data_IF_764290488235
#
_entry.id   IF_764290488235
#
_cell.length_a   1.000
_cell.length_b   1.000
_cell.length_c   1.000
_cell.angle_alpha   90.00
_cell.angle_beta   90.00
_cell.angle_gamma   90.00
#
_symmetry.space_group_name_H-M   'P 1'
#
loop_
_entity.id
_entity.type
_entity.pdbx_description
1 polymer ?
#
# COMPACT_ATOMS: atom_id res chain seq x y z
N UNK A 1 -9.18 -18.63 -18.44
CA UNK A 1 -8.42 -19.39 -17.53
C UNK A 1 -7.77 -18.87 -16.55
N UNK A 2 -6.67 -18.76 -15.65
CA UNK A 2 -5.41 -18.21 -15.30
C UNK A 2 -4.48 -17.97 -16.11
N UNK A 3 -4.40 -19.51 -17.23
CA UNK A 3 -3.22 -19.51 -18.14
C UNK A 3 -3.45 -18.72 -19.28
N UNK A 4 -4.23 -17.89 -19.68
CA UNK A 4 -4.97 -16.54 -20.14
C UNK A 4 -4.02 -15.18 -19.86
N UNK A 5 -3.32 -15.18 -18.84
CA UNK A 5 -3.00 -14.27 -18.02
C UNK A 5 -1.57 -14.24 -17.99
N UNK A 6 -1.17 -15.57 -17.46
CA UNK A 6 0.65 -16.39 -16.85
C UNK A 6 0.47 -16.90 -17.63
N UNK A 7 2.26 -17.38 -17.91
CA UNK A 7 2.71 -18.15 -18.67
C UNK A 7 3.89 -18.49 -17.93
N UNK A 8 4.11 -20.12 -18.02
CA UNK A 8 6.22 -20.10 -17.32
C UNK A 8 6.88 -19.66 -18.39
N UNK A 9 8.26 -19.93 -18.12
CA UNK A 9 9.29 -20.11 -19.42
C UNK A 9 9.09 -21.25 -19.65
N UNK A 10 8.59 -22.55 -19.01
CA UNK A 10 8.43 -24.15 -19.70
C UNK A 10 7.12 -24.26 -20.88
N UNK A 11 6.42 -23.44 -20.38
CA UNK A 11 5.19 -23.13 -21.61
C UNK A 11 5.64 -22.54 -22.58
N UNK A 12 5.92 -21.52 -22.70
CA UNK A 12 6.77 -21.08 -23.88
C UNK A 12 7.59 -22.01 -25.14
N UNK A 13 8.53 -22.28 -23.90
CA UNK A 13 9.74 -22.43 -24.55
C UNK A 13 9.45 -24.74 -24.48
N UNK A 14 8.87 -25.12 -24.35
CA UNK A 14 8.69 -26.21 -24.05
C UNK A 14 9.91 -27.15 -22.81
N UNK A 15 11.26 -26.37 -22.53
CA UNK A 15 11.74 -27.07 -22.06
C UNK A 15 11.96 -26.32 -20.34
N UNK A 16 12.74 -27.25 -19.60
CA UNK A 16 12.28 -27.20 -18.11
C UNK A 16 13.95 -26.03 -18.00
N UNK A 17 13.66 -24.99 -17.46
CA UNK A 17 14.68 -24.10 -17.06
C UNK A 17 14.92 -23.57 -15.82
N UNK A 18 16.27 -24.63 -15.07
CA UNK A 18 16.69 -24.13 -13.75
C UNK A 18 17.22 -22.47 -13.52
N UNK A 19 16.75 -22.32 -12.59
CA UNK A 19 16.75 -21.03 -11.82
C UNK A 19 17.98 -20.77 -11.53
N UNK A 20 19.12 -21.25 -11.63
CA UNK A 20 20.63 -20.57 -11.81
C UNK A 20 20.67 -20.31 -13.71
N UNK A 21 20.30 -21.05 -13.64
CA UNK A 21 20.55 -20.44 -15.47
C UNK A 21 19.44 -19.83 -16.02
N UNK A 22 18.13 -19.68 -15.43
CA UNK A 22 17.86 -18.25 -15.45
C UNK A 22 18.77 -16.55 -15.26
N UNK A 23 18.76 -16.61 -13.82
CA UNK A 23 19.88 -15.70 -13.77
C UNK A 23 20.44 -15.59 -14.09
N UNK A 24 21.78 -16.49 -14.44
CA UNK A 24 23.28 -16.73 -15.41
C UNK A 24 22.43 -15.66 -16.60
N UNK A 25 21.78 -16.25 -17.37
CA UNK A 25 20.97 -15.41 -18.34
C UNK A 25 20.11 -13.88 -18.75
N UNK A 26 19.64 -13.58 -17.30
CA UNK A 26 19.15 -12.27 -17.10
C UNK A 26 20.83 -11.27 -16.74
N UNK A 27 21.52 -11.92 -15.89
CA UNK A 27 23.23 -11.10 -15.79
C UNK A 27 23.38 -10.76 -17.45
N UNK A 28 23.66 -11.92 -18.16
CA UNK A 28 24.20 -11.79 -19.46
C UNK A 28 23.32 -10.74 -20.53
N UNK A 29 22.08 -10.76 -20.65
CA UNK A 29 21.43 -9.62 -21.19
C UNK A 29 21.55 -8.30 -20.56
N UNK A 30 21.72 -8.31 -19.09
CA UNK A 30 21.97 -6.77 -18.96
C UNK A 30 23.67 -6.31 -19.07
N UNK A 31 24.75 -7.08 -19.08
CA UNK A 31 25.92 -6.68 -19.31
C UNK A 31 25.72 -5.98 -21.23
N UNK A 32 24.99 -7.32 -21.67
CA UNK A 32 24.86 -6.87 -23.42
C UNK A 32 24.47 -5.46 -23.65
N UNK A 33 23.09 -5.35 -22.94
CA UNK A 33 21.98 -4.64 -23.30
C UNK A 33 22.54 -2.78 -22.72
N UNK A 34 22.98 -2.86 -21.54
CA UNK A 34 23.83 -1.66 -20.93
C UNK A 34 25.22 -2.02 -20.68
N UNK A 35 25.93 -2.36 -21.66
CA UNK A 35 27.51 -2.50 -22.08
C UNK A 35 27.98 -2.28 -20.82
N UNK A 36 27.47 -2.91 -19.50
CA UNK A 36 28.32 -2.86 -18.28
C UNK A 36 28.86 -4.14 -18.08
N UNK A 37 30.07 -3.81 -16.82
CA UNK A 37 30.49 -4.64 -16.40
C UNK A 37 29.59 -5.45 -14.91
N UNK A 38 29.44 -6.49 -14.84
CA UNK A 38 28.63 -6.99 -13.05
C UNK A 38 29.54 -8.28 -12.63
N UNK A 39 29.44 -7.81 -11.42
CA UNK A 39 30.57 -8.39 -10.52
C UNK A 39 30.00 -8.88 -9.28
N UNK A 40 29.42 -9.61 -8.93
CA UNK A 40 29.14 -10.71 -7.91
C UNK A 40 29.40 -9.98 -6.14
N UNK A 41 28.47 -9.30 -5.30
CA UNK A 41 29.03 -8.71 -4.24
C UNK A 41 28.33 -9.46 -3.09
N UNK A 42 29.32 -9.45 -2.28
CA UNK A 42 29.41 -10.26 -0.59
C UNK A 42 28.56 -9.12 0.17
N UNK A 43 27.45 -9.69 1.03
CA UNK A 43 26.54 -8.64 1.75
C UNK A 43 27.74 -8.43 2.97
N UNK A 44 27.81 -7.38 3.19
CA UNK A 44 28.61 -6.47 4.01
C UNK A 44 27.88 -6.90 5.64
N UNK A 45 28.66 -6.81 6.49
CA UNK A 45 28.07 -6.75 7.94
C UNK A 45 26.94 -5.98 8.17
N UNK A 46 27.10 -5.05 7.82
CA UNK A 46 25.72 -4.10 7.87
C UNK A 46 24.60 -4.43 7.59
N UNK A 47 24.71 -5.10 6.38
CA UNK A 47 23.83 -5.86 5.33
C UNK A 47 23.05 -6.73 6.03
N UNK A 48 24.12 -7.55 6.72
CA UNK A 48 23.54 -8.81 7.18
C UNK A 48 22.44 -8.64 8.44
N UNK A 49 23.21 -7.84 9.17
CA UNK A 49 22.36 -6.99 10.62
C UNK A 49 20.95 -6.62 10.58
N UNK A 50 20.80 -5.37 9.10
CA UNK A 50 20.02 -5.37 8.82
C UNK A 50 18.85 -6.39 8.18
N UNK A 51 19.42 -7.30 7.04
CA UNK A 51 18.55 -8.29 6.93
C UNK A 51 17.90 -9.16 7.74
N UNK A 52 18.59 -9.73 8.67
CA UNK A 52 18.56 -10.47 10.44
C UNK A 52 17.28 -9.61 10.72
N UNK A 53 17.65 -8.45 10.98
CA UNK A 53 16.30 -7.11 11.66
C UNK A 53 15.11 -7.39 10.78
N UNK A 54 15.07 -7.31 9.57
CA UNK A 54 13.85 -7.25 8.73
C UNK A 54 13.04 -8.89 8.28
N UNK A 55 14.23 -9.45 8.13
CA UNK A 55 13.41 -10.80 8.61
C UNK A 55 12.61 -11.78 9.89
N UNK A 56 13.44 -10.90 10.93
CA UNK A 56 12.65 -11.22 12.52
C UNK A 56 11.37 -10.33 12.72
N UNK A 57 11.42 -8.93 12.00
CA UNK A 57 10.45 -8.14 12.13
C UNK A 57 9.15 -9.02 10.94
N UNK A 58 9.53 -9.18 9.87
CA UNK A 58 8.76 -9.29 8.47
C UNK A 58 8.10 -10.57 8.54
N UNK A 59 8.28 -12.13 9.44
CA UNK A 59 7.97 -13.05 9.61
C UNK A 59 6.72 -12.76 10.98
N UNK A 60 6.53 -11.79 11.55
CA UNK A 60 5.64 -11.88 12.72
C UNK A 60 4.25 -11.48 12.15
N UNK A 61 3.02 -12.24 12.85
CA UNK A 61 1.81 -12.05 11.80
C UNK A 61 1.65 -10.25 12.31
N UNK A 62 1.83 -9.87 13.22
CA UNK A 62 2.02 -8.52 13.28
C UNK A 62 1.99 -7.67 12.26
N UNK A 63 3.27 -7.89 11.85
CA UNK A 63 3.49 -7.06 10.49
C UNK A 63 2.87 -7.58 9.23
N UNK A 64 3.22 -9.27 9.00
CA UNK A 64 2.01 -9.52 7.83
C UNK A 64 0.79 -9.11 7.44
N UNK A 65 0.24 -9.05 8.98
CA UNK A 65 -1.51 -8.84 9.29
C UNK A 65 -1.49 -7.34 9.36
N UNK A 66 -0.45 -6.73 9.60
CA UNK A 66 -0.62 -5.47 10.08
C UNK A 66 -1.47 -4.23 9.42
N UNK A 67 -1.67 -3.88 8.29
CA UNK A 67 -3.20 -3.14 7.95
C UNK A 67 -4.52 -3.83 8.12
N UNK A 68 -4.74 -5.19 8.33
CA UNK A 68 -6.19 -6.10 8.66
C UNK A 68 -6.16 -5.88 10.28
N UNK A 69 -4.82 -6.30 11.06
CA UNK A 69 -5.41 -6.47 12.48
C UNK A 69 -5.29 -4.79 12.69
N UNK A 70 -4.63 -4.02 12.17
CA UNK A 70 -4.45 -2.23 13.62
C UNK A 70 -5.80 -1.57 13.27
N UNK A 71 -6.67 -2.08 11.79
CA UNK A 71 -7.67 -1.62 12.19
C UNK A 71 -9.09 -2.61 12.66
N UNK A 72 -8.83 -3.87 12.73
CA UNK A 72 -9.80 -4.51 13.78
C UNK A 72 -9.66 -4.30 15.17
N UNK A 73 -8.29 -3.90 15.54
CA UNK A 73 -8.42 -4.02 17.07
C UNK A 73 -8.67 -2.40 17.38
N UNK A 74 -8.88 -1.24 16.47
CA UNK A 74 -9.62 0.02 16.69
C UNK A 74 -10.91 -0.16 16.36
N UNK A 75 -11.53 -0.77 15.52
CA UNK A 75 -13.26 -1.14 15.45
C UNK A 75 -13.56 -1.82 16.53
N UNK A 76 -12.88 -2.89 16.72
CA UNK A 76 -13.12 -3.88 17.89
C UNK A 76 -13.30 -2.62 19.38
N UNK A 77 -12.42 -1.90 19.67
CA UNK A 77 -12.86 -1.12 20.50
C UNK A 77 -14.06 -0.22 20.41
N UNK A 78 -14.42 0.00 18.87
CA UNK A 78 -15.52 0.80 18.77
C UNK A 78 -16.08 -0.11 17.27
N UNK A 79 -16.90 -0.80 18.09
CA UNK A 79 -17.88 -2.47 17.19
C UNK A 79 -17.72 -1.96 15.71
N UNK A 80 -17.84 -2.99 15.20
CA UNK A 80 -18.02 -2.87 13.95
C UNK A 80 -19.64 -3.05 13.15
N UNK A 81 -19.74 -1.74 12.35
CA UNK A 81 -20.83 -2.10 10.97
C UNK A 81 -22.07 -2.21 11.54
N UNK A 82 -22.31 -1.69 12.82
CA UNK A 82 -24.08 -1.03 13.15
C UNK A 82 -24.08 0.21 14.21
N UNK A 83 -24.34 1.41 14.21
CA UNK A 83 -24.43 2.70 14.36
C UNK A 83 -23.85 2.66 16.12
N UNK A 84 -22.40 2.43 15.87
CA UNK A 84 -22.19 2.35 17.00
C UNK A 84 -22.00 3.66 18.31
N UNK A 85 -22.73 3.39 19.72
CA UNK A 85 -22.94 4.82 20.42
C UNK A 85 -22.25 5.60 20.23
N UNK A 86 -22.46 6.65 20.04
CA UNK A 86 -21.95 8.24 20.04
C UNK A 86 -21.20 8.67 18.73
N UNK A 87 -21.73 8.29 17.86
CA UNK A 87 -21.58 9.45 16.32
C UNK A 87 -20.45 8.42 15.31
N UNK A 88 -19.76 7.32 15.98
CA UNK A 88 -18.85 6.87 15.23
C UNK A 88 -19.24 5.63 14.05
N UNK A 89 -18.80 5.84 12.92
CA UNK A 89 -18.99 4.48 11.86
C UNK A 89 -18.12 4.17 11.33
N UNK A 90 -17.92 3.06 10.93
CA UNK A 90 -16.91 2.16 11.00
C UNK A 90 -17.20 1.71 8.92
N UNK A 91 -16.62 2.31 7.84
CA UNK A 91 -17.20 2.25 6.43
C UNK A 91 -15.68 1.75 6.03
N UNK A 92 -15.82 0.99 4.72
CA UNK A 92 -15.12 0.51 4.07
C UNK A 92 -15.35 1.43 2.48
N UNK A 93 -14.22 1.08 1.36
CA UNK A 93 -13.82 1.54 -0.11
C UNK A 93 -13.28 0.54 -0.37
N UNK A 94 -13.54 0.72 -2.07
CA UNK A 94 -12.52 0.24 -2.88
C UNK A 94 -12.47 1.13 -4.46
N UNK A 95 -12.02 2.05 -4.33
CA UNK A 95 -11.98 2.95 -5.78
C UNK A 95 -10.62 2.05 -6.66
N UNK A 96 -10.83 2.11 -7.88
CA UNK A 96 -10.13 1.60 -9.02
C UNK A 96 -10.24 3.04 -9.89
N UNK A 97 -8.45 3.72 -9.61
CA UNK A 97 -8.28 4.70 -10.17
C UNK A 97 -7.00 3.58 -11.51
N UNK A 98 -5.88 4.01 -12.02
CA UNK A 98 -5.01 3.14 -12.83
C UNK A 98 -4.32 2.26 -11.69
N UNK A 99 -4.24 2.01 -10.61
CA UNK A 99 -4.45 1.41 -9.78
C UNK A 99 -5.35 1.04 -8.44
N UNK A 100 -5.91 0.21 -7.68
CA UNK A 100 -6.44 -0.13 -5.94
C UNK A 100 -5.91 0.77 -5.50
N UNK A 101 -7.05 1.43 -4.56
CA UNK A 101 -7.16 2.48 -3.55
C UNK A 101 -8.32 1.58 -2.33
N UNK A 102 -7.99 1.45 -1.58
CA UNK A 102 -8.59 0.48 0.04
C UNK A 102 -8.51 1.58 0.83
N UNK A 103 -9.84 1.96 1.20
CA UNK A 103 -10.09 2.60 2.22
C UNK A 103 -10.19 2.10 3.16
N UNK A 104 -10.23 1.85 4.81
CA UNK A 104 -11.15 1.54 5.75
C UNK A 104 -11.79 2.91 6.46
N UNK A 105 -12.53 3.36 6.65
CA UNK A 105 -13.08 4.98 7.37
C UNK A 105 -12.97 4.54 9.35
N UNK A 106 -12.95 5.21 9.78
CA UNK A 106 -13.37 5.48 10.88
C UNK A 106 -14.03 6.58 10.71
N UNK A 107 -15.27 6.95 10.75
CA UNK A 107 -15.98 8.64 10.98
C UNK A 107 -16.45 9.32 12.33
N UNK A 108 -16.64 10.08 13.11
CA UNK A 108 -17.36 10.27 13.76
C UNK A 108 -17.90 12.15 13.07
N UNK A 109 -19.29 11.67 12.54
CA UNK A 109 -20.13 12.70 12.05
C UNK A 109 -19.85 12.92 11.03
N UNK A 110 -19.10 13.95 10.75
CA UNK A 110 -18.46 14.64 9.48
C UNK A 110 -17.04 15.29 9.33
N UNK A 111 -16.38 13.78 10.06
CA UNK A 111 -14.66 13.89 10.50
C UNK A 111 -14.13 12.81 10.30
N UNK A 112 -12.99 12.75 10.10
CA UNK A 112 -11.92 11.50 10.34
C UNK A 112 -11.70 11.27 11.61
N UNK A 113 -12.00 10.21 12.36
CA UNK A 113 -11.78 9.93 13.62
C UNK A 113 -10.28 9.12 13.24
N UNK A 114 -10.37 7.97 12.26
CA UNK A 114 -9.03 7.29 11.96
C UNK A 114 -9.26 6.80 10.10
N UNK A 115 -7.83 6.67 9.76
CA UNK A 115 -8.03 6.18 8.14
C UNK A 115 -7.01 5.11 8.33
N UNK A 116 -7.18 3.44 7.41
CA UNK A 116 -6.30 3.27 7.27
C UNK A 116 -6.36 3.10 5.49
N UNK A 117 -5.49 3.05 4.25
CA UNK A 117 -4.79 3.47 3.23
C UNK A 117 -4.29 2.26 2.79
N UNK A 118 -5.40 1.18 1.99
CA UNK A 118 -4.03 0.43 1.43
C UNK A 118 -4.32 0.29 0.05
N UNK A 119 -3.87 -0.45 -0.94
CA UNK A 119 -3.95 -0.66 -1.98
C UNK A 119 -2.60 -1.26 -2.78
N UNK A 120 -2.44 -1.75 -4.60
CA UNK A 120 -1.50 -1.87 -5.40
C UNK A 120 -0.75 -0.65 -5.77
N UNK A 121 -1.36 0.53 -4.91
CA UNK A 121 -0.50 1.36 -5.44
C UNK A 121 1.53 1.77 -4.88
N UNK A 122 1.78 2.49 -5.87
CA UNK A 122 3.53 2.45 -5.42
C UNK A 122 3.29 3.98 -4.78
N UNK A 123 4.68 4.25 -3.73
CA UNK A 123 4.45 5.45 -3.60
C UNK A 123 6.30 5.89 -3.18
N UNK A 124 6.64 7.07 -3.47
CA UNK A 124 8.61 7.17 -3.01
C UNK A 124 7.59 8.24 -1.95
N UNK A 125 8.51 8.33 -0.63
CA UNK A 125 9.57 7.35 0.01
C UNK A 125 8.89 6.18 0.04
N UNK A 126 8.94 5.06 -0.13
CA UNK A 126 8.26 3.57 -0.55
C UNK A 126 7.85 2.82 0.94
N UNK A 127 8.38 3.28 1.89
CA UNK A 127 8.48 3.37 3.75
C UNK A 127 7.74 4.51 4.22
N UNK A 128 6.64 4.41 5.06
CA UNK A 128 6.03 5.26 6.03
C UNK A 128 5.14 6.20 5.72
N UNK A 129 5.40 6.71 4.13
CA UNK A 129 4.71 7.69 3.43
C UNK A 129 3.17 7.91 3.89
N UNK A 130 3.26 6.52 3.62
CA UNK A 130 1.11 6.23 3.59
C UNK A 130 0.83 6.53 5.31
N UNK A 131 1.57 5.87 6.32
CA UNK A 131 1.23 6.23 7.82
C UNK A 131 1.27 7.01 8.19
N UNK A 132 2.09 8.48 7.67
CA UNK A 132 2.34 9.69 7.40
C UNK A 132 1.23 10.68 6.80
N UNK A 133 0.49 10.07 5.61
CA UNK A 133 -0.37 10.31 5.42
C UNK A 133 -1.91 10.48 6.19
N UNK A 134 -2.01 8.99 6.48
CA UNK A 134 -3.32 8.91 7.26
C UNK A 134 -3.23 9.38 9.05
N UNK A 135 -2.16 9.36 9.35
CA UNK A 135 -2.05 10.71 10.99
C UNK A 135 -2.32 12.07 10.23
N UNK A 136 -1.99 12.19 9.41
CA UNK A 136 -2.43 13.90 8.95
C UNK A 136 -3.79 13.88 8.33
N UNK A 137 -4.67 13.03 7.94
CA UNK A 137 -5.93 13.40 7.87
C UNK A 137 -6.53 13.11 8.95
N UNK A 138 -5.83 12.57 9.89
CA UNK A 138 -7.09 12.80 11.27
C UNK A 138 -7.74 14.20 11.33
N UNK A 139 -8.77 14.10 11.87
CA UNK A 139 -9.82 15.25 12.11
C UNK A 139 -9.98 16.33 10.90
N UNK A 140 -9.54 15.36 9.36
CA UNK A 140 -10.22 16.30 8.21
C UNK A 140 -11.68 16.08 8.34
N UNK A 141 -12.58 17.14 7.82
CA UNK A 141 -13.98 17.29 7.48
C UNK A 141 -14.17 16.26 6.41
N UNK A 142 -15.09 15.16 6.14
CA UNK A 142 -15.42 14.75 4.92
C UNK A 142 -16.27 15.55 4.17
N UNK A 143 -15.95 16.28 3.64
CA UNK A 143 -16.14 17.30 2.87
C UNK A 143 -14.87 17.38 1.36
N UNK A 144 -15.31 17.54 0.38
CA UNK A 144 -14.41 17.46 -0.82
C UNK A 144 -13.30 18.48 -1.23
N UNK A 145 -14.14 19.84 -0.92
CA UNK A 145 -12.76 20.82 -0.63
C UNK A 145 -11.83 20.93 0.19
N UNK A 146 -12.54 20.92 1.78
CA UNK A 146 -11.53 20.92 2.67
C UNK A 146 -10.28 19.59 2.72
N UNK A 147 -10.90 18.33 2.38
CA UNK A 147 -10.46 16.98 2.29
C UNK A 147 -9.16 17.19 0.86
N UNK A 148 -9.93 17.94 0.02
CA UNK A 148 -8.80 17.62 -1.32
C UNK A 148 -7.82 19.22 -0.66
N UNK A 149 -7.56 19.95 -0.08
CA UNK A 149 -6.38 21.03 0.83
C UNK A 149 -5.65 20.13 1.55
N UNK A 150 -6.37 19.13 2.71
CA UNK A 150 -5.51 18.35 3.55
C UNK A 150 -4.98 17.72 2.83
N UNK A 151 -5.19 16.74 1.95
CA UNK A 151 -4.49 16.01 0.94
C UNK A 151 -2.98 16.32 0.16
N UNK A 152 -3.45 17.56 -0.28
CA UNK A 152 -2.35 18.38 -1.16
C UNK A 152 -1.58 18.91 -0.10
N UNK A 153 -1.45 19.28 0.61
CA UNK A 153 -1.03 20.04 2.25
C UNK A 153 -0.43 18.71 2.78
N UNK A 154 -0.37 17.53 3.08
CA UNK A 154 0.21 16.45 3.04
C UNK A 154 1.17 15.73 2.31
N UNK A 155 0.56 15.61 1.05
CA UNK A 155 1.40 15.36 0.19
C UNK A 155 2.54 16.17 0.00
N UNK A 156 2.47 17.58 0.02
CA UNK A 156 3.80 18.82 -0.21
C UNK A 156 4.82 18.01 0.98
N UNK A 157 3.87 17.93 2.58
CA UNK A 157 4.98 18.05 3.33
C UNK A 157 5.75 16.86 3.93
N UNK A 158 5.23 15.52 3.40
CA UNK A 158 5.69 14.00 3.11
C UNK A 158 6.58 14.42 2.11
N UNK A 159 6.72 15.05 0.79
CA UNK A 159 7.06 14.65 -0.09
C UNK A 159 6.46 13.31 -1.22
N UNK A 160 5.68 13.13 -0.64
CA UNK A 160 4.59 11.80 -1.26
C UNK A 160 4.86 12.00 -2.80
N UNK A 161 5.27 11.02 -3.76
CA UNK A 161 4.91 10.82 -4.66
C UNK A 161 3.92 9.55 -5.26
N UNK A 162 3.14 9.30 -5.66
CA UNK A 162 2.37 8.21 -5.84
C UNK A 162 2.51 7.75 -7.37
N UNK A 163 2.15 6.50 -8.12
CA UNK A 163 2.33 5.95 -9.04
C UNK A 163 0.93 5.08 -9.54
N UNK A 164 0.70 5.19 -10.04
CA UNK A 164 -0.83 4.59 -10.49
C UNK A 164 -1.93 5.34 -10.27
N UNK A 165 -1.97 5.94 -9.08
CA UNK A 165 -3.12 7.66 -8.51
C UNK A 165 -2.75 8.70 -8.51
N UNK A 166 -3.95 9.62 -8.62
CA UNK A 166 -3.70 11.29 -8.22
C UNK A 166 -4.02 11.16 -6.91
N UNK A 167 -4.17 12.52 -6.10
CA UNK A 167 -4.25 13.15 -5.02
C UNK A 167 -6.30 13.12 -5.03
N UNK A 168 -6.62 13.27 -6.39
CA UNK A 168 -8.10 13.12 -6.29
C UNK A 168 -8.38 11.86 -6.37
N UNK A 169 -8.25 10.82 -6.58
CA UNK A 169 -8.14 9.13 -6.67
C UNK A 169 -8.38 9.09 -4.83
N UNK A 170 -7.64 9.96 -4.33
CA UNK A 170 -7.46 9.47 -2.87
C UNK A 170 -8.82 10.01 -2.45
N UNK A 171 -9.27 11.53 -2.20
CA UNK A 171 -9.87 12.47 -2.15
C UNK A 171 -11.27 11.30 -2.16
N UNK A 172 -11.44 11.30 -3.56
CA UNK A 172 -12.86 10.40 -4.13
C UNK A 172 -12.79 8.61 -2.92
N UNK A 173 -11.56 8.22 -3.12
CA UNK A 173 -11.77 6.73 -2.55
C UNK A 173 -12.40 6.97 -0.86
N UNK A 174 -12.05 8.30 -0.09
CA UNK A 174 -12.29 8.94 1.18
C UNK A 174 -13.96 9.49 1.17
N UNK A 175 -13.83 10.13 0.37
CA UNK A 175 -15.53 10.71 0.32
C UNK A 175 -16.80 8.90 -0.15
N UNK A 176 -16.06 8.26 -0.90
CA UNK A 176 -16.74 7.26 -1.31
C UNK A 176 -17.07 6.10 0.18
N UNK A 177 -16.38 6.07 0.71
CA UNK A 177 -15.93 5.39 2.07
C UNK A 177 -17.03 6.65 2.86
N UNK A 178 -17.56 7.43 2.72
CA UNK A 178 -18.45 8.46 3.50
C UNK A 178 -19.66 7.81 3.70
N UNK A 179 -19.64 7.06 4.78
CA UNK A 179 -21.60 6.72 5.24
C UNK A 179 -22.56 7.69 4.93
N UNK A 180 -23.90 7.70 4.10
CA UNK A 180 -24.53 8.52 3.95
C UNK A 180 -26.03 7.81 4.60
N UNK A 181 -26.21 8.24 5.93
CA UNK A 181 -27.54 7.88 6.56
C UNK A 181 -28.39 7.84 5.77
N UNK A 182 -29.43 7.27 5.22
CA UNK A 182 -30.47 7.22 4.54
C UNK A 182 -31.69 8.14 5.01
#
# INVERSE_FOLDING_TARGET
>A
SMSEWITCIRAQTGEETPREYVKQLIVAGFKEELGIGLEPGEMTDGEKETLKRLIEERKTEEWVFSKDNDMLMKAKQTSVGTKVHGGLVVSESVHKAGKLIRILLVSNEDSIENISISGDFFTQPYTGAIEKLEIALKGAPLEKEALSARIKEAFGSIGLMVMGATQNDFVEAILKAKYEAG
#
